data_IF_306698761436
#
_entry.id   IF_306698761436
#
_cell.length_a   1.000
_cell.length_b   1.000
_cell.length_c   1.000
_cell.angle_alpha   90.00
_cell.angle_beta   90.00
_cell.angle_gamma   90.00
#
_symmetry.space_group_name_H-M   'P 1'
#
loop_
_entity.id
_entity.type
_entity.pdbx_description
1 polymer ?
#
# COMPACT_ATOMS: atom_id res chain seq x y z
N UNK A 1 33.15 -20.96 1.85
CA UNK A 1 32.42 -19.76 1.32
C UNK A 1 31.80 -18.61 2.26
N UNK A 2 32.53 -17.53 3.30
CA UNK A 2 31.64 -17.53 3.72
C UNK A 2 30.85 -16.00 3.01
N UNK A 3 29.75 -15.99 3.51
CA UNK A 3 28.66 -15.18 2.59
C UNK A 3 29.09 -13.61 3.62
N UNK A 4 29.58 -12.68 3.27
CA UNK A 4 29.30 -11.49 3.62
C UNK A 4 28.06 -10.48 3.44
N UNK A 5 27.44 -10.82 4.67
CA UNK A 5 26.11 -10.29 4.33
C UNK A 5 26.75 -8.49 4.73
N UNK A 6 26.56 -7.48 3.97
CA UNK A 6 26.61 -6.30 3.93
C UNK A 6 25.10 -5.46 4.45
N UNK A 7 25.36 -5.17 5.97
CA UNK A 7 24.34 -4.71 6.45
C UNK A 7 24.59 -3.30 5.66
N UNK A 8 23.85 -3.08 4.79
CA UNK A 8 23.52 -1.49 4.57
C UNK A 8 22.95 -1.01 6.19
N UNK A 9 23.73 0.16 6.63
CA UNK A 9 22.47 0.99 7.39
C UNK A 9 21.86 1.43 7.25
N UNK A 10 21.13 0.94 8.16
CA UNK A 10 19.64 1.98 8.75
C UNK A 10 19.59 3.24 8.79
N UNK A 11 20.57 4.16 8.55
CA UNK A 11 20.67 5.45 8.61
C UNK A 11 20.52 5.54 7.11
N UNK A 12 20.69 5.26 6.25
CA UNK A 12 20.93 5.76 4.98
C UNK A 12 19.43 6.89 4.04
N UNK A 13 18.35 5.66 4.72
CA UNK A 13 17.42 7.18 4.21
C UNK A 13 17.40 7.97 5.60
N UNK A 14 16.98 7.60 6.85
CA UNK A 14 16.81 8.56 7.84
C UNK A 14 17.83 9.82 7.20
N UNK A 15 18.35 9.92 7.32
CA UNK A 15 19.63 10.94 7.23
C UNK A 15 19.39 12.22 5.93
N UNK A 16 18.55 11.42 4.60
CA UNK A 16 18.06 12.36 4.13
C UNK A 16 17.09 13.48 3.75
N UNK A 17 17.00 14.49 2.97
CA UNK A 17 16.07 15.42 3.37
C UNK A 17 14.97 15.10 2.65
N UNK A 18 13.80 15.82 2.96
CA UNK A 18 12.61 15.35 1.91
C UNK A 18 12.77 15.16 0.60
N UNK A 19 13.44 16.32 -0.02
CA UNK A 19 13.14 16.32 -1.37
C UNK A 19 14.49 15.24 -2.07
N UNK A 20 15.59 14.84 -1.56
CA UNK A 20 16.27 13.56 -1.51
C UNK A 20 15.37 12.39 -1.93
N UNK A 21 14.60 12.19 -0.41
CA UNK A 21 13.89 11.16 -0.17
C UNK A 21 12.68 10.67 -1.72
N UNK A 22 12.31 12.08 -1.71
CA UNK A 22 10.96 12.10 -3.12
C UNK A 22 11.49 11.29 -3.86
N UNK A 23 12.75 12.30 -4.38
CA UNK A 23 13.36 11.99 -5.99
C UNK A 23 13.95 10.18 -6.46
N UNK A 24 14.14 9.15 -5.29
CA UNK A 24 14.25 8.20 -5.09
C UNK A 24 13.38 7.60 -5.18
N UNK A 25 11.88 7.25 -4.42
CA UNK A 25 10.39 7.03 -4.30
C UNK A 25 9.89 7.24 -5.27
N UNK A 26 10.10 8.11 -6.25
CA UNK A 26 8.63 8.87 -7.25
C UNK A 26 9.38 8.77 -8.42
N UNK A 27 9.15 7.91 -9.63
CA UNK A 27 9.08 8.53 -10.51
C UNK A 27 7.64 9.23 -11.18
N UNK A 28 7.03 9.81 -10.47
CA UNK A 28 5.69 9.82 -10.51
C UNK A 28 5.46 11.33 -11.64
N UNK A 29 4.64 10.36 -13.01
CA UNK A 29 4.13 12.02 -13.67
C UNK A 29 2.67 12.24 -13.28
N UNK A 30 2.07 13.39 -13.14
CA UNK A 30 2.38 14.43 -13.58
C UNK A 30 3.17 14.51 -11.89
N UNK A 31 4.46 15.34 -11.68
CA UNK A 31 5.56 16.24 -10.62
C UNK A 31 4.57 15.98 -9.22
N UNK A 32 5.17 15.93 -8.36
CA UNK A 32 4.43 16.14 -7.08
C UNK A 32 4.29 17.95 -7.00
N UNK A 33 3.32 18.42 -6.58
CA UNK A 33 3.21 19.98 -6.54
C UNK A 33 4.16 20.36 -5.20
N UNK A 34 3.26 19.90 -3.88
CA UNK A 34 4.04 19.81 -2.35
C UNK A 34 4.22 18.12 -1.66
N UNK A 35 4.84 18.62 -0.63
CA UNK A 35 4.55 17.33 0.36
C UNK A 35 4.93 17.86 1.85
N UNK A 36 3.86 17.98 2.69
CA UNK A 36 4.02 18.52 4.09
C UNK A 36 4.49 16.86 4.67
N UNK A 37 5.26 16.42 5.41
CA UNK A 37 5.47 15.42 6.37
C UNK A 37 5.45 15.56 7.64
N UNK A 38 4.65 14.87 8.68
CA UNK A 38 4.64 15.01 9.49
C UNK A 38 3.65 15.92 9.83
N UNK A 39 2.82 16.37 9.51
CA UNK A 39 1.68 17.45 9.63
C UNK A 39 1.15 17.05 10.74
N UNK A 40 1.02 16.06 11.06
CA UNK A 40 1.02 15.21 12.65
C UNK A 40 1.36 14.36 12.97
N UNK A 41 2.43 13.50 13.72
CA UNK A 41 2.97 12.52 14.27
C UNK A 41 2.63 12.17 15.35
N UNK A 42 2.19 10.84 15.09
CA UNK A 42 1.75 10.08 16.53
C UNK A 42 3.17 9.91 17.38
N UNK A 43 2.51 9.03 18.71
CA UNK A 43 3.98 8.74 19.42
C UNK A 43 4.42 7.76 19.15
N UNK A 44 6.16 7.54 19.28
CA UNK A 44 6.90 6.76 19.07
C UNK A 44 6.20 5.38 19.16
N UNK A 45 7.08 4.32 18.70
CA UNK A 45 6.04 2.81 18.99
C UNK A 45 6.73 2.65 19.82
N UNK A 46 5.65 1.70 20.43
CA UNK A 46 6.06 1.56 22.29
C UNK A 46 7.31 0.34 22.14
N UNK A 47 7.06 -0.42 21.20
CA UNK A 47 7.64 -1.89 20.68
C UNK A 47 8.83 -1.60 19.28
N UNK A 48 9.92 -2.30 19.37
CA UNK A 48 10.64 -1.86 18.22
C UNK A 48 10.09 -3.51 17.36
N UNK A 49 9.16 -4.78 17.25
CA UNK A 49 8.49 -5.34 16.44
C UNK A 49 7.67 -5.05 15.68
N UNK A 50 7.03 -3.70 16.15
CA UNK A 50 5.79 -3.01 15.61
C UNK A 50 5.78 -2.92 14.11
N UNK A 51 4.27 -3.04 13.85
CA UNK A 51 4.26 -2.95 12.34
C UNK A 51 3.49 -1.77 11.99
N UNK A 52 3.79 -1.23 10.72
CA UNK A 52 2.98 0.26 10.71
C UNK A 52 2.16 -0.55 9.37
N UNK A 53 1.00 -0.25 9.59
CA UNK A 53 -0.20 -0.22 8.80
C UNK A 53 0.08 1.45 7.82
N UNK A 54 0.77 1.26 6.59
CA UNK A 54 0.67 2.05 5.19
C UNK A 54 -0.58 2.26 4.71
N UNK A 55 -1.46 3.32 4.65
CA UNK A 55 -2.38 3.70 4.08
C UNK A 55 -2.60 4.73 3.52
N UNK A 56 -3.23 5.07 2.18
CA UNK A 56 -3.52 6.38 1.71
C UNK A 56 -5.13 6.46 1.46
N UNK A 57 -5.33 7.97 1.44
CA UNK A 57 -6.60 8.28 0.80
C UNK A 57 -6.65 9.53 0.38
N UNK A 58 -7.90 9.81 -0.40
CA UNK A 58 -8.06 11.61 -0.90
C UNK A 58 -8.52 12.01 0.27
N UNK A 59 -8.23 13.31 0.32
CA UNK A 59 -8.98 14.46 1.02
C UNK A 59 -10.67 14.53 1.41
N UNK A 60 -10.57 14.36 -0.19
CA UNK A 60 -12.21 13.95 -0.24
C UNK A 60 -13.04 12.97 0.13
N UNK A 61 -12.48 11.90 0.03
CA UNK A 61 -13.06 10.72 0.68
C UNK A 61 -13.17 10.80 2.45
N UNK A 62 -13.80 9.61 3.01
CA UNK A 62 -14.40 10.12 4.31
C UNK A 62 -13.22 9.60 5.16
N UNK A 63 -12.43 10.49 5.66
CA UNK A 63 -11.73 9.93 7.03
C UNK A 63 -12.26 9.69 8.07
N UNK A 64 -13.52 9.30 8.48
CA UNK A 64 -14.39 8.73 9.38
C UNK A 64 -14.41 7.76 9.01
N UNK A 65 -14.47 7.12 8.00
CA UNK A 65 -14.13 5.41 7.20
C UNK A 65 -12.93 4.97 7.94
N UNK A 66 -11.75 5.57 7.54
CA UNK A 66 -10.40 5.40 7.88
C UNK A 66 -10.22 5.67 9.65
N UNK A 67 -11.13 5.99 10.52
CA UNK A 67 -10.98 6.58 11.71
C UNK A 67 -11.52 4.87 11.80
N UNK A 68 -12.91 4.50 11.66
CA UNK A 68 -13.45 3.43 11.76
C UNK A 68 -13.16 2.28 11.38
N UNK A 69 -12.05 1.81 10.79
CA UNK A 69 -11.29 0.85 10.54
C UNK A 69 -10.10 0.77 11.61
N UNK A 70 -9.55 1.82 11.67
CA UNK A 70 -8.53 2.36 12.21
C UNK A 70 -8.49 1.82 14.09
N UNK A 71 -9.63 1.98 14.62
CA UNK A 71 -9.90 1.49 15.56
C UNK A 71 -10.08 -0.49 16.14
N UNK A 72 -9.88 -1.02 15.21
CA UNK A 72 -9.23 -2.81 14.94
C UNK A 72 -7.92 -2.86 14.36
N UNK A 73 -7.06 -1.74 14.37
CA UNK A 73 -5.14 -1.84 14.43
C UNK A 73 -5.02 -1.49 15.69
N UNK A 74 -4.19 -1.75 16.72
CA UNK A 74 -3.50 -1.71 17.81
C UNK A 74 -1.98 -0.82 17.26
N UNK A 75 -1.60 -1.32 16.09
CA UNK A 75 -0.34 -0.55 16.15
C UNK A 75 0.08 0.70 14.94
N UNK A 76 0.78 1.70 14.73
CA UNK A 76 1.22 2.36 14.39
C UNK A 76 0.51 2.89 13.24
N UNK A 77 0.26 3.69 12.51
CA UNK A 77 -0.33 3.91 10.92
C UNK A 77 0.48 5.06 10.39
N UNK A 78 0.79 4.30 8.99
CA UNK A 78 1.44 5.99 8.19
C UNK A 78 0.60 6.35 7.31
N UNK A 79 -0.69 7.60 7.18
CA UNK A 79 -1.49 7.74 6.74
C UNK A 79 -0.92 8.64 5.67
N UNK A 80 -0.89 8.73 4.44
CA UNK A 80 -0.80 9.62 3.34
C UNK A 80 -1.93 10.46 3.04
N UNK A 81 -2.60 11.16 3.12
CA UNK A 81 -3.47 11.85 2.79
C UNK A 81 -3.28 12.61 0.98
N UNK A 82 -3.59 12.92 0.52
CA UNK A 82 -3.49 13.30 -0.74
C UNK A 82 -4.93 14.77 -1.39
N UNK A 83 -4.44 16.07 -1.56
CA UNK A 83 -5.26 17.09 -1.48
C UNK A 83 -4.93 17.49 -3.27
N UNK A 84 -5.83 18.18 -3.67
CA UNK A 84 -5.79 19.19 -4.62
C UNK A 84 -6.21 20.22 -4.30
N UNK A 85 -6.34 21.18 -3.18
CA UNK A 85 -6.07 22.09 -2.42
C UNK A 85 -4.38 22.58 -2.12
N UNK A 86 -4.46 24.22 -2.80
CA UNK A 86 -3.24 24.71 -2.55
C UNK A 86 -2.61 25.09 -1.06
N UNK A 87 -1.38 24.61 -1.17
CA UNK A 87 -0.55 25.06 0.18
C UNK A 87 -1.30 26.64 1.08
N UNK A 88 -1.54 26.66 2.22
CA UNK A 88 -2.17 28.03 2.53
C UNK A 88 -3.97 28.79 2.22
N UNK A 89 -4.27 28.05 1.00
CA UNK A 89 -5.87 27.94 0.97
C UNK A 89 -6.72 27.55 2.24
N UNK A 90 -7.69 28.54 1.50
CA UNK A 90 -9.08 28.40 2.73
C UNK A 90 -9.26 26.73 2.82
N UNK A 91 -9.34 26.11 1.58
CA UNK A 91 -9.57 24.56 1.42
C UNK A 91 -8.73 23.75 2.11
N UNK A 92 -7.00 24.22 2.03
CA UNK A 92 -6.10 23.08 3.06
C UNK A 92 -6.13 23.49 4.41
N UNK A 93 -6.51 24.78 4.82
CA UNK A 93 -7.52 24.95 6.40
C UNK A 93 -7.91 23.80 6.83
N UNK A 94 -9.05 23.20 5.66
CA UNK A 94 -10.60 22.79 6.28
C UNK A 94 -10.06 21.46 6.37
N UNK A 95 -8.80 21.03 4.86
CA UNK A 95 -8.16 19.67 5.23
C UNK A 95 -7.85 19.14 6.29
N UNK A 96 -6.90 20.35 7.02
CA UNK A 96 -5.78 19.99 8.29
C UNK A 96 -6.84 20.28 9.26
N UNK A 97 -8.04 20.85 9.23
CA UNK A 97 -9.07 20.81 10.60
C UNK A 97 -9.57 19.84 10.41
N UNK A 98 -9.73 19.23 9.38
CA UNK A 98 -10.40 17.14 9.46
C UNK A 98 -9.54 16.47 10.48
N UNK A 99 -8.08 16.41 9.62
CA UNK A 99 -7.00 15.98 10.44
C UNK A 99 -6.82 15.85 11.50
N UNK A 100 -7.22 17.24 12.39
CA UNK A 100 -6.53 17.24 13.31
C UNK A 100 -7.79 16.60 14.50
N UNK A 101 -8.45 16.89 13.86
CA UNK A 101 -10.38 16.37 14.34
C UNK A 101 -10.16 15.00 14.39
N UNK A 102 -9.51 14.41 13.57
CA UNK A 102 -9.46 12.89 13.37
C UNK A 102 -8.27 12.23 14.38
N UNK A 103 -6.57 13.34 14.99
CA UNK A 103 -6.31 13.04 15.64
C UNK A 103 -6.61 13.11 16.94
N UNK A 104 -7.31 13.89 17.31
CA UNK A 104 -7.78 14.59 18.94
C UNK A 104 -8.90 13.31 19.23
N UNK A 105 -9.18 12.82 18.24
CA UNK A 105 -10.32 12.14 18.53
C UNK A 105 -10.20 11.14 19.68
N UNK A 106 -8.80 10.17 18.74
CA UNK A 106 -8.74 9.02 19.41
C UNK A 106 -6.88 9.64 19.96
N UNK A 107 -6.97 9.87 20.92
CA UNK A 107 -5.40 10.05 21.86
C UNK A 107 -4.38 8.34 21.44
N UNK A 108 -5.15 7.56 21.65
CA UNK A 108 -4.03 6.32 21.97
C UNK A 108 -4.07 5.85 20.49
N UNK A 109 -4.74 6.39 19.55
CA UNK A 109 -4.30 6.18 17.90
C UNK A 109 -2.61 6.65 17.49
N UNK A 110 -1.80 5.66 17.21
CA UNK A 110 -0.71 6.01 16.92
C UNK A 110 -0.50 6.40 15.56
N UNK A 111 -0.83 7.77 14.86
CA UNK A 111 -0.92 8.22 13.86
C UNK A 111 -0.33 9.12 13.36
N UNK A 112 0.78 8.88 12.24
CA UNK A 112 1.41 9.72 11.01
C UNK A 112 0.57 10.17 9.97
N UNK A 113 0.74 11.37 10.15
CA UNK A 113 0.10 11.78 8.74
C UNK A 113 0.98 13.00 7.84
N UNK A 114 0.84 12.52 6.64
CA UNK A 114 1.36 12.74 5.77
C UNK A 114 0.77 13.50 4.78
N UNK A 115 0.85 14.87 4.24
CA UNK A 115 -0.13 15.54 3.04
C UNK A 115 0.33 15.68 1.58
N UNK A 116 0.14 15.17 0.80
CA UNK A 116 0.51 15.60 -0.58
C UNK A 116 -0.08 16.09 -1.55
N UNK A 117 0.16 17.27 -1.71
CA UNK A 117 -0.34 17.87 -2.70
C UNK A 117 -0.40 17.93 -4.44
N UNK A 118 -1.89 17.73 -5.46
CA UNK A 118 -1.43 16.90 -6.34
C UNK A 118 -2.41 17.81 -7.25
N UNK A 119 -2.17 18.21 -8.08
CA UNK A 119 -2.58 19.17 -9.64
C UNK A 119 -4.16 18.52 -9.25
N UNK A 120 -4.20 17.41 -9.58
CA UNK A 120 -5.66 16.68 -10.20
C UNK A 120 -5.26 15.28 -9.55
N UNK A 121 -6.22 15.14 -8.73
CA UNK A 121 -6.74 13.08 -8.04
C UNK A 121 -6.57 12.80 -9.60
N UNK A 122 -5.06 11.99 -10.01
CA UNK A 122 -4.81 10.57 -10.61
C UNK A 122 -4.93 9.33 -9.78
N UNK A 123 -5.89 8.86 -10.64
CA UNK A 123 -5.71 7.12 -10.18
C UNK A 123 -4.50 6.46 -10.70
N UNK A 124 -3.29 7.16 -11.18
CA UNK A 124 -2.64 6.44 -11.73
C UNK A 124 -1.46 6.47 -11.19
N UNK A 125 -1.34 6.69 -9.39
CA UNK A 125 0.13 6.88 -8.77
C UNK A 125 -0.30 6.26 -7.00
N UNK A 126 -1.26 5.12 -6.93
CA UNK A 126 -1.61 4.51 -6.29
C UNK A 126 -0.43 3.79 -5.11
N UNK A 127 0.63 3.52 -6.08
CA UNK A 127 1.85 2.70 -5.50
C UNK A 127 2.89 3.97 -5.06
N UNK A 128 2.93 4.97 -5.51
CA UNK A 128 3.68 6.05 -5.30
C UNK A 128 3.15 6.65 -3.92
N UNK A 129 1.95 6.76 -3.97
CA UNK A 129 1.12 6.86 -2.56
C UNK A 129 1.55 5.98 -1.31
N UNK A 130 1.67 4.53 -1.45
CA UNK A 130 1.88 3.83 -0.80
C UNK A 130 3.20 3.40 -0.24
N UNK A 131 4.28 4.05 -1.18
CA UNK A 131 5.90 4.03 -0.97
C UNK A 131 5.66 5.27 0.10
N UNK A 132 5.54 6.34 -0.33
CA UNK A 132 5.38 7.89 0.44
C UNK A 132 4.97 7.23 1.85
N UNK A 133 4.20 6.08 2.26
CA UNK A 133 3.50 6.45 3.32
C UNK A 133 4.46 5.03 3.63
N UNK A 134 5.12 4.11 3.28
CA UNK A 134 6.12 3.33 3.72
C UNK A 134 7.09 4.38 4.23
N UNK A 135 8.02 4.49 2.91
CA UNK A 135 9.23 5.76 3.80
C UNK A 135 9.18 6.60 4.86
N UNK A 136 7.78 7.05 4.99
CA UNK A 136 7.97 8.25 6.73
C UNK A 136 7.17 7.22 7.82
N UNK A 137 7.00 5.26 7.39
CA UNK A 137 6.59 4.92 8.05
C UNK A 137 7.30 4.77 9.90
N UNK A 138 6.84 4.95 11.17
CA UNK A 138 8.23 5.04 12.20
C UNK A 138 8.55 3.92 12.77
N UNK A 139 8.60 2.42 11.51
CA UNK A 139 8.82 1.14 12.34
C UNK A 139 9.44 0.40 11.31
N UNK A 140 10.55 -0.40 11.56
CA UNK A 140 11.57 -0.96 10.14
C UNK A 140 10.23 -2.39 10.14
N UNK A 141 9.29 -2.92 10.27
CA UNK A 141 7.86 -3.50 9.23
C UNK A 141 6.76 -2.55 8.94
N UNK A 142 6.47 -2.66 7.99
CA UNK A 142 5.39 -1.87 6.99
C UNK A 142 4.30 -3.37 6.53
N UNK A 143 3.08 -2.62 6.47
CA UNK A 143 2.37 -3.55 5.92
C UNK A 143 1.44 -2.48 5.11
N UNK A 144 1.91 -3.30 3.95
CA UNK A 144 1.12 -2.23 2.47
C UNK A 144 -0.32 -2.50 2.09
N UNK A 145 -1.03 -1.79 2.57
CA UNK A 145 -2.34 -2.00 2.39
C UNK A 145 -2.82 -1.31 0.59
N UNK A 146 -2.95 -2.03 -0.47
CA UNK A 146 -3.07 -1.63 -1.53
C UNK A 146 -4.26 -1.00 -2.11
N UNK A 147 -5.08 -1.34 -1.22
CA UNK A 147 -6.31 -1.01 -1.33
C UNK A 147 -7.33 -0.32 0.06
N UNK A 148 -8.76 -0.25 -0.56
CA UNK A 148 -9.28 0.36 1.10
C UNK A 148 -8.92 -0.74 1.78
N UNK A 149 -8.58 -0.70 3.46
CA UNK A 149 -8.68 -1.37 4.39
C UNK A 149 -9.60 -2.05 5.03
N UNK A 150 -10.85 -2.05 4.99
CA UNK A 150 -11.62 -2.23 5.22
C UNK A 150 -11.74 -4.11 4.30
N UNK A 151 -11.21 -3.32 3.63
CA UNK A 151 -12.00 -5.02 2.18
C UNK A 151 -11.12 -6.09 2.99
N UNK A 152 -10.06 -5.41 3.79
CA UNK A 152 -8.93 -6.75 4.24
C UNK A 152 -9.37 -6.76 6.24
N UNK A 153 -10.43 -6.54 6.16
CA UNK A 153 -10.51 -6.60 7.98
C UNK A 153 -9.96 -8.08 8.46
N UNK A 154 -9.16 -8.36 9.02
CA UNK A 154 -8.59 -9.24 9.68
C UNK A 154 -8.28 -9.07 11.22
N UNK A 155 -9.07 -9.43 11.78
CA UNK A 155 -9.57 -9.02 13.02
C UNK A 155 -8.23 -9.62 14.07
N UNK A 156 -7.38 -8.49 15.10
CA UNK A 156 -6.21 -8.80 15.18
C UNK A 156 -4.97 -8.96 14.66
N UNK A 157 -4.95 -8.96 13.50
CA UNK A 157 -3.71 -9.00 12.18
C UNK A 157 -2.87 -8.01 12.93
N UNK A 158 -2.53 -7.34 13.73
CA UNK A 158 -1.28 -6.75 14.20
C UNK A 158 -1.09 -7.37 14.87
N UNK A 159 -1.49 -8.22 15.82
CA UNK A 159 -0.95 -8.89 17.36
C UNK A 159 -0.27 -10.09 16.42
N UNK A 160 -0.86 -10.88 15.90
CA UNK A 160 -0.26 -12.00 15.25
C UNK A 160 0.68 -11.82 14.21
N UNK A 161 1.03 -10.57 13.72
CA UNK A 161 1.75 -10.04 12.71
C UNK A 161 3.43 -9.77 13.88
N UNK A 162 3.73 -9.64 15.28
CA UNK A 162 4.32 -9.29 16.45
C UNK A 162 4.88 -10.50 16.84
N UNK A 163 4.65 -11.88 16.47
CA UNK A 163 4.85 -13.00 16.56
C UNK A 163 5.79 -13.80 15.77
N UNK A 164 5.60 -12.78 13.97
CA UNK A 164 5.99 -13.19 13.02
C UNK A 164 7.76 -13.02 12.96
N UNK A 165 8.67 -13.59 11.86
CA UNK A 165 9.94 -13.37 11.85
C UNK A 165 9.58 -11.94 10.86
N UNK A 166 10.33 -11.33 10.74
CA UNK A 166 10.73 -10.19 10.21
C UNK A 166 11.69 -10.38 9.01
N UNK A 167 12.16 -11.49 8.76
CA UNK A 167 13.11 -11.89 7.58
C UNK A 167 12.66 -11.92 6.15
N UNK A 168 11.63 -12.19 6.19
CA UNK A 168 11.07 -12.48 4.51
C UNK A 168 9.97 -11.32 4.40
N UNK A 169 9.32 -10.95 3.51
CA UNK A 169 8.01 -10.55 2.88
C UNK A 169 6.79 -11.25 3.22
N UNK A 170 5.89 -11.23 4.04
CA UNK A 170 4.75 -11.80 4.42
C UNK A 170 3.32 -11.79 3.54
N UNK A 171 2.35 -12.14 2.93
CA UNK A 171 1.80 -11.79 2.04
C UNK A 171 0.59 -12.36 2.82
N UNK A 172 -0.61 -11.51 3.13
CA UNK A 172 -2.43 -11.82 3.75
C UNK A 172 -3.15 -11.92 2.72
N UNK A 173 -3.27 -13.45 2.93
CA UNK A 173 -4.19 -13.75 1.77
C UNK A 173 -5.08 -15.09 2.15
N UNK A 174 -5.91 -15.72 1.69
CA UNK A 174 -6.63 -16.96 2.31
C UNK A 174 -5.48 -18.27 1.76
N UNK A 175 -4.82 -18.31 0.89
CA UNK A 175 -4.54 -19.29 0.75
C UNK A 175 -2.69 -19.48 0.60
N UNK A 176 -2.20 -20.94 1.04
CA UNK A 176 -0.49 -20.62 0.46
C UNK A 176 0.26 -19.48 -0.78
N UNK A 177 1.07 -19.33 -0.29
CA UNK A 177 1.59 -17.62 -1.06
C UNK A 177 2.55 -19.01 -2.50
N UNK A 178 1.63 -18.78 -3.71
CA UNK A 178 2.13 -18.51 -4.75
C UNK A 178 1.50 -17.86 -5.84
N UNK A 179 2.59 -17.61 -6.32
CA UNK A 179 2.70 -16.36 -7.64
C UNK A 179 1.91 -16.87 -8.74
N UNK A 180 1.11 -16.50 -9.32
CA UNK A 180 0.21 -15.15 -8.99
C UNK A 180 -0.66 -15.09 -7.39
N UNK A 181 -0.33 -14.04 -6.85
CA UNK A 181 -1.17 -13.73 -5.69
C UNK A 181 -2.12 -13.36 -6.05
N UNK A 182 -3.30 -13.38 -5.14
CA UNK A 182 -4.40 -12.89 -4.86
C UNK A 182 -4.50 -11.50 -5.21
N UNK A 183 -5.63 -10.83 -5.80
CA UNK A 183 -5.75 -9.18 -5.98
C UNK A 183 -5.76 -8.46 -5.05
N UNK A 184 -5.17 -7.16 -5.17
CA UNK A 184 -5.15 -6.72 -3.94
C UNK A 184 -4.54 -6.73 -2.47
N UNK A 185 -3.93 -8.21 -2.12
CA UNK A 185 -3.71 -8.60 -0.93
C UNK A 185 -2.36 -7.83 -0.70
N UNK A 186 -2.97 -7.07 0.47
CA UNK A 186 -1.78 -6.62 1.33
C UNK A 186 -0.75 -7.52 1.95
N UNK A 187 0.64 -6.48 2.18
CA UNK A 187 1.75 -7.45 1.99
C UNK A 187 2.70 -6.50 3.19
N UNK A 188 3.07 -7.02 4.17
CA UNK A 188 4.07 -7.06 4.90
C UNK A 188 5.64 -7.17 4.53
N UNK A 189 6.75 -5.73 4.58
CA UNK A 189 7.28 -5.69 4.26
C UNK A 189 8.72 -4.93 5.40
N UNK A 190 9.86 -4.90 5.04
CA UNK A 190 10.89 -3.84 5.61
C UNK A 190 10.52 -2.57 4.66
N UNK A 191 10.56 -1.68 5.87
CA UNK A 191 10.87 -0.05 5.50
C UNK A 191 11.59 -0.31 4.36
N UNK A 192 13.05 -0.50 3.98
CA UNK A 192 14.12 -0.04 4.04
C UNK A 192 14.48 -1.33 2.70
N UNK A 193 13.30 -2.40 2.31
CA UNK A 193 13.19 -3.26 1.52
C UNK A 193 13.44 -2.98 0.09
N UNK A 194 14.00 -3.50 -0.85
CA UNK A 194 14.77 -2.70 -2.08
C UNK A 194 13.96 -2.87 -3.38
N UNK A 195 12.87 -3.92 -3.28
CA UNK A 195 11.57 -3.56 -4.07
C UNK A 195 11.08 -2.68 -3.66
N UNK A 196 10.50 -1.07 -4.56
CA UNK A 196 9.87 -0.09 -4.41
C UNK A 196 8.68 -0.18 -5.56
N UNK A 197 6.84 -0.03 -4.80
CA UNK A 197 6.07 -0.59 -6.08
C UNK A 197 6.20 1.17 -6.65
N UNK A 198 6.96 0.75 -8.24
CA UNK A 198 6.53 1.55 -9.09
C UNK A 198 5.07 1.10 -10.07
N UNK A 199 4.97 2.77 -10.51
CA UNK A 199 4.17 2.72 -11.53
C UNK A 199 4.69 2.62 -12.84
N UNK A 200 4.31 1.32 -13.87
CA UNK A 200 4.68 1.38 -14.97
C UNK A 200 4.05 1.84 -16.11
N UNK A 201 4.48 2.06 -17.08
CA UNK A 201 3.83 2.80 -18.08
C UNK A 201 3.43 1.59 -18.96
N UNK A 202 2.04 0.87 -18.74
CA UNK A 202 1.54 0.01 -19.44
C UNK A 202 0.47 0.88 -19.76
N UNK A 203 -0.38 0.81 -21.00
CA UNK A 203 -1.73 1.55 -21.91
C UNK A 203 -2.92 0.94 -20.89
N UNK A 204 -2.72 0.26 -20.45
CA UNK A 204 -3.88 0.07 -19.06
C UNK A 204 -3.75 0.31 -17.85
N UNK A 205 -3.55 1.52 -17.06
CA UNK A 205 -3.49 1.62 -15.92
C UNK A 205 -4.46 1.42 -15.04
N UNK A 206 -4.49 0.22 -14.18
CA UNK A 206 -5.55 -0.24 -13.40
C UNK A 206 -4.58 -0.43 -12.12
N UNK A 207 -5.20 0.69 -10.94
CA UNK A 207 -4.56 -0.33 -9.58
C UNK A 207 -4.41 -1.73 -9.19
N UNK A 208 -5.08 -2.58 -9.90
CA UNK A 208 -5.28 -3.79 -10.07
C UNK A 208 -3.55 -4.23 -10.70
N UNK A 209 -3.20 -3.88 -11.68
CA UNK A 209 -2.15 -4.73 -12.58
C UNK A 209 -0.86 -3.65 -11.83
N UNK A 210 -1.20 -2.27 -11.36
CA UNK A 210 -0.17 -2.07 -10.95
C UNK A 210 0.32 -2.55 -9.57
N UNK A 211 -0.63 -3.19 -8.86
CA UNK A 211 -0.47 -3.42 -7.53
C UNK A 211 0.38 -5.35 -7.67
N UNK A 212 -0.20 -5.93 -8.79
CA UNK A 212 0.21 -7.07 -9.21
C UNK A 212 1.69 -6.81 -9.73
N UNK A 213 1.85 -6.07 -10.33
CA UNK A 213 3.06 -6.25 -10.78
C UNK A 213 4.17 -5.64 -9.37
N UNK A 214 4.07 -4.60 -8.55
CA UNK A 214 4.51 -4.48 -7.14
C UNK A 214 4.32 -5.69 -6.42
N UNK A 215 3.86 -6.78 -6.74
CA UNK A 215 3.85 -7.91 -5.57
C UNK A 215 5.01 -8.80 -6.41
N UNK A 216 4.75 -8.97 -7.42
CA UNK A 216 5.57 -9.69 -8.45
C UNK A 216 7.38 -9.14 -8.10
N UNK A 217 7.51 -7.77 -8.39
CA UNK A 217 8.81 -7.64 -7.99
C UNK A 217 9.10 -7.89 -6.47
N UNK A 218 8.36 -7.59 -5.54
CA UNK A 218 8.72 -8.18 -4.19
C UNK A 218 9.36 -9.58 -4.15
N UNK A 219 8.66 -10.33 -5.09
CA UNK A 219 8.70 -12.27 -5.20
C UNK A 219 10.02 -12.11 -5.58
N UNK A 220 10.34 -11.34 -7.25
CA UNK A 220 11.49 -11.48 -7.47
C UNK A 220 12.64 -11.35 -6.75
N UNK A 221 12.52 -9.98 -6.14
CA UNK A 221 13.55 -9.52 -4.71
C UNK A 221 13.89 -10.70 -4.03
N UNK A 222 13.03 -11.33 -3.33
CA UNK A 222 13.09 -12.42 -2.34
C UNK A 222 13.13 -13.40 -2.85
N UNK A 223 13.64 -14.02 -4.13
CA UNK A 223 13.85 -15.07 -4.76
C UNK A 223 12.68 -16.17 -4.83
N UNK A 224 11.65 -16.21 -4.87
CA UNK A 224 10.04 -16.46 -4.41
C UNK A 224 9.85 -16.84 -2.49
N UNK A 225 11.03 -16.45 -2.07
CA UNK A 225 10.70 -16.78 -0.68
C UNK A 225 9.81 -15.87 0.10
N UNK A 226 8.41 -16.67 0.36
CA UNK A 226 7.58 -15.49 1.17
C UNK A 226 6.72 -16.30 2.00
N UNK A 227 6.76 -15.50 3.22
CA UNK A 227 5.67 -16.65 4.60
C UNK A 227 4.72 -15.71 4.13
N UNK A 228 3.32 -16.25 5.33
CA UNK A 228 2.01 -16.30 4.84
C UNK A 228 1.05 -16.28 6.12
N UNK A 229 0.39 -15.22 5.82
CA UNK A 229 -0.44 -15.38 7.38
C UNK A 229 -2.03 -15.24 6.41
N UNK A 230 -2.58 -16.48 6.68
CA UNK A 230 -4.32 -16.80 6.54
C UNK A 230 -5.26 -15.82 7.02
N UNK A 231 -6.14 -15.33 6.08
CA UNK A 231 -7.14 -14.04 6.56
C UNK A 231 -8.09 -14.66 7.02
N UNK A 232 -8.39 -16.03 6.89
CA UNK A 232 -9.11 -16.48 7.60
C UNK A 232 -9.35 -16.61 9.36
N UNK A 233 -7.97 -16.86 9.54
CA UNK A 233 -7.96 -17.23 11.05
C UNK A 233 -7.86 -16.36 11.97
N UNK A 234 -8.99 -15.86 12.13
CA UNK A 234 -9.70 -14.66 13.86
C UNK A 234 -9.21 -16.10 14.86
N UNK A 235 -9.14 -15.45 15.98
CA UNK A 235 -9.29 -16.22 17.29
C UNK A 235 -10.29 -17.19 17.36
N UNK A 236 -10.57 -18.42 17.73
CA UNK A 236 -11.97 -19.37 17.77
C UNK A 236 -11.68 -18.89 19.20
N UNK A 237 -12.61 -17.80 19.33
CA UNK A 237 -13.56 -17.70 20.55
C UNK A 237 -14.72 -18.29 20.25
N UNK A 238 -15.02 -19.60 20.94
CA UNK A 238 -15.99 -20.64 20.19
C UNK A 238 -17.24 -20.23 20.59
N UNK A 239 -17.78 -19.54 19.69
CA UNK A 239 -19.23 -19.25 19.22
C UNK A 239 -18.98 -19.40 17.80
N UNK A 240 -19.46 -20.66 17.22
CA UNK A 240 -19.94 -21.08 16.21
C UNK A 240 -21.02 -19.80 15.21
N UNK A 241 -20.57 -19.25 14.29
CA UNK A 241 -21.01 -18.55 13.54
C UNK A 241 -19.80 -18.81 11.74
N UNK A 242 -20.75 -19.32 11.03
CA UNK A 242 -20.28 -20.14 10.11
C UNK A 242 -19.07 -18.54 9.60
N UNK A 243 -17.74 -18.92 9.28
CA UNK A 243 -16.85 -17.98 8.34
C UNK A 243 -17.24 -18.12 7.28
N UNK A 244 -17.67 -16.20 7.25
CA UNK A 244 -18.07 -15.52 6.02
C UNK A 244 -16.73 -15.41 5.60
N UNK A 245 -16.30 -15.80 4.72
CA UNK A 245 -15.37 -15.18 3.75
C UNK A 245 -15.38 -14.02 3.39
N UNK A 246 -14.19 -13.39 3.94
CA UNK A 246 -13.63 -11.72 3.57
C UNK A 246 -12.25 -12.13 2.89
N UNK A 247 -12.73 -12.42 1.74
CA UNK A 247 -11.74 -12.34 1.04
C UNK A 247 -11.52 -10.69 -0.04
N UNK A 248 -10.37 -10.11 0.15
CA UNK A 248 -10.30 -8.58 -0.35
C UNK A 248 -11.34 -8.31 -1.92
N UNK A 249 -12.77 -8.25 -1.49
CA UNK A 249 -13.75 -7.90 -2.81
C UNK A 249 -13.05 -6.98 -3.48
N UNK A 250 -13.22 -7.14 -4.10
CA UNK A 250 -13.07 -6.03 -5.59
C UNK A 250 -13.98 -5.43 -5.16
N UNK A 251 -14.59 -4.25 -5.43
CA UNK A 251 -16.16 -3.69 -5.54
C UNK A 251 -16.05 -4.24 -7.27
N UNK A 252 -17.48 -4.63 -7.28
CA UNK A 252 -17.56 -5.35 -9.02
C UNK A 252 -17.53 -4.52 -9.55
N UNK A 253 -16.53 -4.07 -10.08
CA UNK A 253 -16.56 -3.37 -11.55
C UNK A 253 -16.40 -4.21 -12.79
N UNK A 254 -17.43 -4.56 -13.37
CA UNK A 254 -17.53 -5.17 -14.11
C UNK A 254 -16.35 -5.59 -15.40
N UNK A 255 -15.03 -5.91 -15.23
CA UNK A 255 -13.69 -5.81 -16.04
C UNK A 255 -14.40 -7.13 -17.17
N UNK A 256 -15.29 -6.54 -18.24
CA UNK A 256 -15.43 -7.23 -19.57
C UNK A 256 -13.91 -7.04 -20.59
N UNK A 257 -13.43 -8.28 -19.72
CA UNK A 257 -12.12 -9.06 -21.43
C UNK A 257 -12.60 -8.88 -22.00
N UNK A 258 -13.18 -8.48 -22.93
CA UNK A 258 -13.22 -9.06 -24.17
C UNK A 258 -12.04 -9.12 -24.83
N UNK A 259 -11.44 -10.54 -24.68
CA UNK A 259 -9.98 -10.71 -25.52
C UNK A 259 -10.30 -10.35 -26.96
N UNK A 260 -9.28 -9.25 -27.14
CA UNK A 260 -9.18 -8.89 -28.99
C UNK A 260 -8.72 -10.53 -29.06
N UNK A 261 -9.93 -11.14 -30.52
CA UNK A 261 -9.93 -12.26 -31.22
C UNK A 261 -9.11 -11.36 -32.05
N UNK A 262 -7.63 -11.59 -32.68
CA UNK A 262 -7.03 -11.16 -33.72
C UNK A 262 -7.27 -12.50 -34.84
N UNK A 263 -8.20 -11.67 -35.65
CA UNK A 263 -8.30 -12.10 -36.89
C UNK A 263 -7.02 -12.17 -37.85
N UNK A 264 -7.29 -13.60 -38.54
CA UNK A 264 -6.17 -13.98 -39.31
C UNK A 264 -6.20 -12.97 -40.02
N UNK A 265 -4.91 -12.62 -40.76
CA UNK A 265 -4.97 -11.84 -42.21
C UNK A 265 -4.95 -13.42 -43.14
N UNK A 266 -6.03 -12.88 -44.10
CA UNK A 266 -6.39 -13.55 -45.71
C UNK A 266 -5.21 -13.27 -45.86
N UNK A 267 -4.65 -13.83 -46.90
CA UNK A 267 -3.62 -14.31 -48.17
C UNK A 267 -4.19 -13.66 -49.37
N UNK A 268 -5.05 -12.37 -49.66
CA UNK A 268 -4.92 -12.66 -51.18
C UNK A 268 -3.64 -12.33 -52.46
N UNK A 269 -4.00 -13.69 -52.74
CA UNK A 269 -2.66 -14.23 -53.55
C UNK A 269 -3.57 -13.05 -55.29
N UNK A 270 -3.02 -12.40 -55.48
CA UNK A 270 -2.78 -11.85 -56.70
C UNK A 270 -2.78 -13.25 -58.00
N UNK A 271 -3.67 -13.61 -58.33
CA UNK A 271 -3.65 -14.18 -60.23
C UNK A 271 -3.58 -13.55 -61.18
N UNK A 272 -2.53 -13.17 -61.84
CA UNK A 272 -2.16 -12.79 -62.97
C UNK A 272 -2.64 -13.83 -64.37
N UNK A 273 -3.67 -13.84 -64.80
CA UNK A 273 -4.13 -14.33 -65.85
C UNK A 273 -3.46 -13.91 -67.27
N UNK A 274 -2.71 -14.95 -67.86
CA UNK A 274 -2.82 -14.69 -69.44
C UNK A 274 -4.41 -15.16 -69.84
#
# INVERSE_FOLDING_TARGET
>A
MGRRSYCLSESLFADLSTRERLSRTTSSTPPLEDFEPFIFRGSPPAAQNMVTACVWVQDSADLQSLYDWSRNWTGPISLLVTTNARPESEDHRHVLNRIRALAERDPALSLSVHLLHVKRYNEQNHNTYLNLARLFAPTERVLLFPGDPHLCAIPNVHVTLLDRDASLPLLIADSRPAFPFPPMSPIVVRRDHPAWCTERFFFAHSRLIDWQECTWSIWLESFGSFDHLNATVGPVTGHARTPNFVVCRLPEQVFNYQLLKTSPCSDQGTKSSD
#
